data_IF_697796728392
#
_entry.id   IF_697796728392
#
_cell.length_a   1.000
_cell.length_b   1.000
_cell.length_c   1.000
_cell.angle_alpha   90.00
_cell.angle_beta   90.00
_cell.angle_gamma   90.00
#
_symmetry.space_group_name_H-M   'P 1'
#
loop_
_entity.id
_entity.type
_entity.pdbx_description
1 polymer ?
#
# COMPACT_ATOMS: atom_id res chain seq x y z
N UNK A 1 3.74 -5.65 -11.26
CA UNK A 1 2.78 -5.86 -10.31
C UNK A 1 3.57 -6.59 -8.81
N UNK A 2 2.72 -5.59 -7.66
CA UNK A 2 3.15 -6.21 -6.29
C UNK A 2 4.57 -5.42 -5.89
N UNK A 3 4.63 -5.10 -6.58
CA UNK A 3 5.90 -4.08 -6.16
C UNK A 3 6.64 -3.96 -5.00
N UNK A 4 5.67 -3.50 -3.87
CA UNK A 4 6.15 -3.30 -2.81
C UNK A 4 6.79 -4.46 -2.03
N UNK A 5 6.54 -5.42 -2.79
CA UNK A 5 7.35 -6.56 -1.97
C UNK A 5 8.89 -6.84 -2.55
N UNK A 6 9.14 -6.18 -3.40
CA UNK A 6 10.40 -5.88 -4.13
C UNK A 6 11.52 -5.30 -3.44
N UNK A 7 13.10 -5.85 -3.55
CA UNK A 7 14.11 -4.90 -2.81
C UNK A 7 13.82 -3.55 -3.38
N UNK A 8 15.02 -2.60 -2.86
CA UNK A 8 15.54 -1.43 -3.39
C UNK A 8 16.22 -1.50 -4.26
N UNK A 9 16.82 -2.73 -5.28
CA UNK A 9 17.43 -2.84 -6.06
C UNK A 9 16.22 -2.61 -7.32
N UNK A 10 15.31 -3.16 -7.21
CA UNK A 10 14.31 -2.53 -8.67
C UNK A 10 14.22 -0.92 -9.13
N UNK A 11 14.56 0.09 -8.01
CA UNK A 11 14.60 0.91 -8.49
C UNK A 11 15.60 1.35 -9.19
N UNK A 12 17.15 0.60 -9.32
CA UNK A 12 17.75 1.21 -10.23
C UNK A 12 17.69 0.72 -11.71
N UNK A 13 16.99 -0.80 -11.64
CA UNK A 13 16.60 -1.51 -12.75
C UNK A 13 15.63 -0.94 -13.25
N UNK A 14 14.60 0.04 -13.11
CA UNK A 14 13.25 0.71 -13.90
C UNK A 14 13.80 2.14 -14.05
N UNK A 15 14.69 3.02 -13.02
CA UNK A 15 15.52 3.87 -13.94
C UNK A 15 16.30 3.81 -15.08
N UNK A 16 16.90 2.53 -14.95
CA UNK A 16 17.92 1.97 -16.38
C UNK A 16 17.18 1.78 -17.34
N UNK A 17 16.03 0.65 -17.39
CA UNK A 17 15.37 0.33 -18.17
C UNK A 17 14.48 2.07 -18.86
N UNK A 18 13.93 2.45 -18.57
CA UNK A 18 13.49 3.84 -18.70
C UNK A 18 14.14 4.92 -19.49
N UNK A 19 15.83 4.69 -18.79
CA UNK A 19 16.27 5.49 -19.42
C UNK A 19 16.96 5.18 -20.84
N UNK A 20 16.60 3.60 -21.22
CA UNK A 20 17.04 3.37 -22.36
C UNK A 20 15.69 3.40 -23.11
N UNK A 21 14.45 3.64 -22.96
CA UNK A 21 13.62 4.17 -24.02
C UNK A 21 12.31 3.35 -23.87
N UNK A 22 12.73 2.22 -22.80
CA UNK A 22 11.97 1.19 -22.17
C UNK A 22 10.72 1.87 -21.42
N UNK A 23 9.53 1.33 -21.82
CA UNK A 23 8.46 2.05 -21.22
C UNK A 23 8.30 1.03 -19.81
N UNK A 24 8.23 1.43 -18.48
CA UNK A 24 7.86 0.45 -17.49
C UNK A 24 6.79 1.12 -16.58
N UNK A 25 5.76 -0.26 -16.71
CA UNK A 25 4.95 -0.14 -16.01
C UNK A 25 4.74 -0.66 -14.52
N UNK A 26 4.37 0.19 -13.12
CA UNK A 26 4.66 -0.47 -11.91
C UNK A 26 3.30 -0.03 -11.56
N UNK A 27 3.02 -1.33 -10.62
CA UNK A 27 1.59 -1.34 -9.85
C UNK A 27 2.12 -2.15 -8.44
N UNK A 28 1.44 -1.21 -7.22
CA UNK A 28 1.68 -2.02 -6.14
C UNK A 28 1.12 -0.80 -4.41
N UNK A 29 0.85 -1.50 -3.92
CA UNK A 29 0.39 -0.94 -2.52
C UNK A 29 1.43 0.30 -1.97
N UNK A 30 0.82 1.40 -1.39
CA UNK A 30 2.00 2.69 -0.95
C UNK A 30 2.14 2.59 0.16
N UNK A 31 1.23 2.03 0.80
CA UNK A 31 0.90 2.15 2.28
C UNK A 31 0.91 0.26 3.09
N UNK A 32 1.24 0.20 3.77
CA UNK A 32 1.01 -1.06 4.76
C UNK A 32 -0.23 -1.06 5.64
N UNK A 33 -0.43 -1.80 6.23
CA UNK A 33 -2.04 -1.85 7.31
C UNK A 33 -1.55 -0.72 8.32
N UNK A 34 -0.81 -0.64 8.59
CA UNK A 34 -0.33 0.40 9.92
C UNK A 34 -0.36 2.19 9.43
N UNK A 35 -0.72 2.28 8.06
CA UNK A 35 -0.33 3.67 7.09
C UNK A 35 1.16 3.91 6.91
N UNK A 36 2.45 3.09 6.93
CA UNK A 36 3.52 3.53 6.57
C UNK A 36 3.61 3.01 5.25
N UNK A 37 4.53 4.01 4.64
CA UNK A 37 5.47 3.38 3.37
C UNK A 37 5.88 2.12 3.24
N UNK A 38 5.31 1.39 1.96
CA UNK A 38 5.62 0.03 1.80
C UNK A 38 6.80 -0.26 1.15
N UNK A 39 7.27 -0.57 1.20
CA UNK A 39 8.69 -1.30 0.52
C UNK A 39 9.48 -0.36 -0.58
N UNK A 40 9.96 -0.90 -1.26
CA UNK A 40 10.17 0.50 -2.55
C UNK A 40 9.26 1.12 -3.42
N UNK A 41 8.09 1.45 -2.72
CA UNK A 41 6.96 2.45 -3.50
C UNK A 41 7.12 4.01 -3.70
N UNK A 42 8.14 4.60 -1.63
CA UNK A 42 7.98 5.81 -1.92
C UNK A 42 8.78 6.04 -2.76
N UNK A 43 10.47 5.78 -2.80
CA UNK A 43 10.92 5.65 -4.32
C UNK A 43 10.47 5.58 -5.80
N UNK A 44 9.77 4.53 -5.61
CA UNK A 44 9.44 4.41 -7.46
C UNK A 44 8.61 5.53 -7.38
N UNK A 45 7.77 5.89 -6.55
CA UNK A 45 6.75 7.10 -7.02
C UNK A 45 7.59 8.41 -7.45
N UNK A 46 9.21 8.94 -6.64
CA UNK A 46 9.47 9.69 -6.90
C UNK A 46 10.53 9.98 -8.56
N UNK A 47 11.13 8.84 -8.82
CA UNK A 47 11.78 8.65 -9.83
C UNK A 47 10.37 8.83 -11.14
N UNK A 48 9.20 8.39 -10.81
CA UNK A 48 8.25 7.76 -11.65
C UNK A 48 7.96 9.01 -13.06
N UNK A 49 7.73 8.96 -14.12
CA UNK A 49 7.12 9.75 -14.53
C UNK A 49 5.67 10.56 -14.53
N UNK A 50 5.19 9.19 -14.01
CA UNK A 50 3.68 9.42 -13.67
C UNK A 50 2.71 8.79 -12.90
N UNK A 51 2.42 9.11 -12.10
CA UNK A 51 1.97 8.22 -10.72
C UNK A 51 0.46 8.59 -10.60
N UNK A 52 0.05 7.78 -10.84
CA UNK A 52 -1.74 7.97 -10.34
C UNK A 52 -2.00 6.78 -9.12
N UNK A 53 -2.45 7.17 -8.29
CA UNK A 53 -3.07 7.12 -6.85
C UNK A 53 -4.34 6.79 -6.82
N UNK A 54 -5.07 5.20 -6.80
CA UNK A 54 -6.18 4.96 -7.70
C UNK A 54 -6.65 4.28 -5.78
N UNK A 55 -8.11 4.43 -5.71
CA UNK A 55 -8.89 4.24 -4.63
C UNK A 55 -9.57 2.78 -4.84
N UNK A 56 -9.95 2.48 -3.40
CA UNK A 56 -11.35 1.66 -3.19
C UNK A 56 -12.43 2.24 -2.76
N UNK A 57 -13.54 1.71 -2.30
CA UNK A 57 -14.68 2.57 -1.55
C UNK A 57 -14.38 2.48 -0.28
N UNK A 58 -14.55 2.61 0.65
CA UNK A 58 -14.35 3.04 2.22
C UNK A 58 -15.98 2.00 2.58
N UNK A 59 -15.78 0.90 3.22
CA UNK A 59 -16.70 -0.13 3.24
C UNK A 59 -17.64 0.74 4.65
N UNK A 60 -17.53 1.31 5.22
CA UNK A 60 -18.25 2.29 6.65
C UNK A 60 -18.82 3.48 5.51
N UNK A 61 -18.27 4.34 5.35
CA UNK A 61 -18.94 5.76 4.71
C UNK A 61 -19.42 5.70 3.63
N UNK A 62 -18.57 4.86 2.86
CA UNK A 62 -18.56 5.03 1.18
C UNK A 62 -18.07 6.02 0.60
N UNK A 63 -16.99 6.33 1.16
CA UNK A 63 -15.81 8.05 0.77
C UNK A 63 -14.68 7.30 -0.04
N UNK A 64 -14.00 7.65 -1.13
CA UNK A 64 -12.99 7.09 -1.58
C UNK A 64 -11.94 6.63 -0.40
N UNK A 65 -11.33 5.44 -0.31
CA UNK A 65 -10.62 4.41 0.59
C UNK A 65 -9.24 4.85 0.26
N UNK A 66 -7.89 5.35 1.27
CA UNK A 66 -6.55 5.35 1.13
C UNK A 66 -6.22 4.63 2.06
N UNK A 67 -6.58 3.48 3.00
CA UNK A 67 -5.85 2.49 4.03
C UNK A 67 -6.69 1.25 3.87
N UNK A 68 -5.58 0.08 3.79
CA UNK A 68 -6.05 -0.90 4.50
C UNK A 68 -6.00 -1.60 5.69
N UNK A 69 -7.20 -1.59 6.40
CA UNK A 69 -7.57 -2.00 7.22
C UNK A 69 -7.35 -3.27 7.84
N UNK A 70 -6.15 -3.86 8.46
CA UNK A 70 -6.37 -5.42 8.51
C UNK A 70 -7.46 -5.94 9.65
N UNK A 71 -8.13 -6.93 9.07
CA UNK A 71 -9.07 -7.03 9.83
C UNK A 71 -9.02 -8.54 11.54
N UNK A 72 -7.59 -9.40 11.08
CA UNK A 72 -7.00 -10.18 11.82
C UNK A 72 -5.83 -9.63 12.70
N UNK A 73 -5.68 -10.05 14.22
CA UNK A 73 -5.19 -9.51 15.29
C UNK A 73 -3.36 -10.18 14.77
N UNK A 74 -2.78 -9.44 13.74
CA UNK A 74 -1.57 -9.81 13.44
C UNK A 74 -0.53 -8.59 13.10
N UNK A 75 0.87 -8.66 14.11
CA UNK A 75 1.89 -7.40 13.72
C UNK A 75 2.64 -7.54 12.36
N UNK A 76 2.86 -8.41 11.67
CA UNK A 76 3.60 -8.59 10.23
C UNK A 76 3.00 -7.66 9.50
N UNK A 77 3.68 -6.96 8.98
CA UNK A 77 4.09 -5.82 7.33
C UNK A 77 2.98 -7.03 6.43
N UNK A 78 3.39 -8.14 6.50
CA UNK A 78 3.50 -8.97 5.64
C UNK A 78 2.42 -10.49 5.73
N UNK A 79 1.21 -10.46 5.36
CA UNK A 79 0.18 -11.40 6.00
C UNK A 79 0.10 -12.14 4.96
N UNK A 80 0.46 -13.19 4.35
CA UNK A 80 0.03 -13.97 2.85
C UNK A 80 -1.08 -15.36 3.74
N UNK A 81 -1.57 -15.50 2.42
CA UNK A 81 -2.77 -16.78 2.63
C UNK A 81 -3.86 -16.14 3.12
N UNK A 82 -4.87 -17.72 3.39
CA UNK A 82 -6.17 -17.36 3.86
C UNK A 82 -6.48 -16.38 5.26
N UNK A 83 -5.44 -16.35 6.04
CA UNK A 83 -6.00 -15.59 7.13
C UNK A 83 -5.41 -14.07 7.07
N UNK A 84 -4.92 -13.51 5.82
CA UNK A 84 -4.87 -11.89 5.39
C UNK A 84 -5.97 -11.82 5.24
N UNK A 85 -6.86 -10.81 6.28
CA UNK A 85 -8.33 -10.42 6.03
C UNK A 85 -8.05 -8.48 6.23
N UNK A 86 -8.30 -8.41 4.64
CA UNK A 86 -8.15 -6.26 5.21
C UNK A 86 -10.09 -5.91 4.18
N UNK A 87 -10.19 -4.46 4.77
CA UNK A 87 -11.07 -3.98 4.69
C UNK A 87 -10.56 -2.25 4.34
N UNK A 88 -10.90 -1.81 2.70
CA UNK A 88 -10.67 -0.45 3.08
C UNK A 88 -11.48 0.32 3.74
N UNK A 89 -10.26 1.49 3.72
CA UNK A 89 -11.22 2.45 4.66
C UNK A 89 -10.51 4.11 4.37
N UNK A 90 -11.39 5.31 4.49
CA UNK A 90 -10.94 6.19 4.56
C UNK A 90 -10.10 6.14 5.66
N UNK A 91 -9.62 7.77 5.99
CA UNK A 91 -8.64 8.15 6.77
C UNK A 91 -9.45 8.14 8.14
N UNK A 92 -10.42 9.01 8.29
CA UNK A 92 -11.64 9.10 9.23
C UNK A 92 -11.71 7.79 9.63
N UNK A 93 -12.51 6.68 8.88
CA UNK A 93 -12.62 5.45 9.56
C UNK A 93 -11.90 4.56 9.83
N UNK A 94 -10.74 4.69 9.14
CA UNK A 94 -9.19 3.74 9.49
C UNK A 94 -8.43 4.37 11.06
N UNK A 95 -8.58 5.60 10.98
CA UNK A 95 -8.27 5.99 12.81
C UNK A 95 -9.08 5.99 14.00
N UNK A 96 -11.00 5.74 13.31
CA UNK A 96 -11.25 5.18 14.50
C UNK A 96 -11.40 3.41 14.47
N UNK A 97 -10.79 2.73 13.62
CA UNK A 97 -10.39 1.17 13.50
C UNK A 97 -9.52 0.87 14.88
N UNK A 98 -8.37 2.15 14.10
CA UNK A 98 -6.96 1.55 15.17
C UNK A 98 -6.92 2.13 16.50
N UNK A 99 -7.73 2.93 16.82
CA UNK A 99 -8.25 3.55 18.38
C UNK A 99 -8.97 2.03 19.03
N UNK A 100 -9.91 1.72 17.73
CA UNK A 100 -10.95 0.52 18.45
C UNK A 100 -10.05 -0.85 18.63
N UNK A 101 -8.99 -0.80 17.88
CA UNK A 101 -8.55 -2.05 18.38
C UNK A 101 -7.24 -1.95 19.24
N UNK A 102 -6.69 -0.86 19.62
CA UNK A 102 -5.94 0.01 20.73
C UNK A 102 -6.58 -0.78 22.00
N UNK A 103 -7.79 -0.29 22.11
CA UNK A 103 -8.70 -0.23 23.45
C UNK A 103 -8.81 -2.29 23.62
N UNK A 104 -8.87 -3.04 21.88
CA UNK A 104 -9.32 -4.49 23.26
C UNK A 104 -7.86 -5.02 22.98
N UNK A 105 -7.03 -4.38 23.71
CA UNK A 105 -5.19 -5.09 24.47
C UNK A 105 -6.01 -5.16 26.23
#
# INVERSE_FOLDING_TARGET
DEAQFFDSGLIDVCNQLANNGIRVIIAGLDMDFKGNPFGPMPQLCAIADEVSKVHAICVKCGQLASFSHRTVKNEKQVLLGETAEYEPLCRECYLRAREEDEQKV
#
